data_IF_430448691556
#
_entry.id   IF_430448691556
#
_cell.length_a   1.000
_cell.length_b   1.000
_cell.length_c   1.000
_cell.angle_alpha   90.00
_cell.angle_beta   90.00
_cell.angle_gamma   90.00
#
_symmetry.space_group_name_H-M   'P 1'
#
loop_
_entity.id
_entity.type
_entity.pdbx_description
1 polymer ?
#
# COMPACT_ATOMS: atom_id res chain seq x y z
N UNK A 1 -5.52 16.14 25.37
CA UNK A 1 -3.91 16.38 25.77
C UNK A 1 -3.47 15.31 27.10
N UNK A 2 -3.96 14.76 27.95
CA UNK A 2 -4.14 13.78 29.09
C UNK A 2 -3.83 12.64 28.02
N UNK A 3 -4.53 12.44 26.74
CA UNK A 3 -4.51 11.43 26.21
C UNK A 3 -2.83 10.44 25.36
N UNK A 4 -2.88 11.96 24.92
CA UNK A 4 -1.22 12.05 24.22
C UNK A 4 -0.62 11.63 24.68
N UNK A 5 -0.14 11.93 26.47
CA UNK A 5 1.06 11.66 27.59
C UNK A 5 1.06 9.77 27.92
N UNK A 6 -0.05 9.75 27.66
CA UNK A 6 -0.26 7.99 28.23
C UNK A 6 -0.08 7.01 27.40
N UNK A 7 -0.42 7.46 25.65
CA UNK A 7 0.21 7.01 24.73
C UNK A 7 1.43 6.96 24.42
N UNK A 8 2.45 8.08 24.86
CA UNK A 8 3.79 8.47 24.70
C UNK A 8 4.67 8.07 25.75
N UNK A 9 4.09 7.44 26.53
CA UNK A 9 4.19 6.15 27.96
C UNK A 9 4.16 5.05 27.80
N UNK A 10 2.67 4.81 27.17
CA UNK A 10 2.61 3.32 26.60
C UNK A 10 3.69 3.01 25.18
N UNK A 11 3.73 3.94 24.37
CA UNK A 11 4.72 3.10 23.48
C UNK A 11 6.17 3.59 23.70
N UNK A 12 6.94 4.10 24.85
CA UNK A 12 7.70 3.46 24.87
C UNK A 12 8.49 2.51 26.23
N UNK A 13 7.15 2.15 26.78
CA UNK A 13 6.57 1.18 27.64
C UNK A 13 6.55 -0.20 26.51
N UNK A 14 6.19 -0.41 25.39
CA UNK A 14 6.24 -1.42 24.30
C UNK A 14 7.30 -1.94 24.30
N UNK A 15 7.41 -3.16 24.28
CA UNK A 15 8.87 -3.82 24.00
C UNK A 15 8.54 -4.06 22.01
N UNK A 16 9.15 -3.24 21.86
CA UNK A 16 9.01 -2.83 19.93
C UNK A 16 10.88 -3.33 19.41
N UNK A 17 11.36 -3.76 20.21
CA UNK A 17 12.62 -4.59 19.65
C UNK A 17 12.68 -5.76 19.07
N UNK A 18 11.60 -6.42 19.30
CA UNK A 18 11.44 -7.81 18.49
C UNK A 18 10.54 -7.59 17.49
N UNK A 19 9.59 -6.68 17.15
CA UNK A 19 9.20 -5.72 15.72
C UNK A 19 10.73 -5.83 14.94
N UNK A 20 11.33 -4.59 15.25
CA UNK A 20 12.64 -4.01 14.82
C UNK A 20 13.27 -5.11 14.18
N UNK A 21 13.62 -6.26 14.76
CA UNK A 21 14.58 -7.58 14.32
C UNK A 21 13.90 -8.70 13.56
N UNK A 22 12.51 -8.11 13.28
CA UNK A 22 11.68 -8.89 11.97
C UNK A 22 11.79 -8.86 10.99
N UNK A 23 11.10 -9.06 10.07
CA UNK A 23 10.76 -9.01 8.41
C UNK A 23 11.17 -7.30 8.09
N UNK A 24 11.24 -7.03 7.11
CA UNK A 24 11.89 -5.47 6.76
C UNK A 24 10.42 -5.03 6.47
N UNK A 25 9.27 -5.53 6.21
CA UNK A 25 8.24 -5.00 6.09
C UNK A 25 7.42 -4.68 7.54
N UNK A 26 8.10 -5.51 8.55
CA UNK A 26 7.28 -5.45 10.35
C UNK A 26 7.65 -4.37 10.30
N UNK A 27 9.53 -3.96 10.28
CA UNK A 27 10.10 -3.17 10.78
C UNK A 27 10.12 -1.79 9.88
N UNK A 28 9.74 -1.86 9.01
CA UNK A 28 9.11 -0.15 8.18
C UNK A 28 7.80 -0.22 8.91
N UNK A 29 7.18 -1.18 8.84
CA UNK A 29 5.44 -0.22 9.67
C UNK A 29 5.45 -0.13 10.60
N UNK A 30 7.22 -1.06 11.81
CA UNK A 30 6.78 -0.12 12.91
C UNK A 30 7.20 0.87 13.27
N UNK A 31 8.41 1.39 12.21
CA UNK A 31 9.24 2.91 12.48
C UNK A 31 8.49 4.07 12.12
N UNK A 32 7.71 3.74 10.84
CA UNK A 32 6.43 4.85 10.12
C UNK A 32 5.15 4.97 11.30
N UNK A 33 4.67 3.99 11.65
CA UNK A 33 3.49 3.97 12.20
C UNK A 33 3.04 4.19 13.44
N UNK A 34 4.07 3.18 14.29
CA UNK A 34 3.89 3.04 15.62
C UNK A 34 5.02 3.87 16.42
N UNK A 35 6.28 4.05 15.66
CA UNK A 35 7.18 5.38 16.14
C UNK A 35 7.45 6.25 14.97
N UNK A 36 6.18 6.90 14.23
CA UNK A 36 6.29 8.26 13.65
C UNK A 36 7.62 8.57 12.74
N UNK A 37 8.49 7.67 12.53
CA UNK A 37 9.77 8.10 12.09
C UNK A 37 9.47 8.72 10.58
N UNK A 38 10.17 9.92 10.70
CA UNK A 38 10.10 10.35 8.87
C UNK A 38 10.76 9.42 8.00
N UNK A 39 9.90 9.58 6.82
CA UNK A 39 10.14 8.38 5.56
C UNK A 39 12.19 9.00 5.37
N UNK A 40 12.52 9.85 5.82
CA UNK A 40 14.16 10.33 5.36
C UNK A 40 15.15 9.86 6.13
N UNK A 41 14.39 9.72 7.30
CA UNK A 41 15.53 9.28 8.47
C UNK A 41 15.78 7.62 8.16
N UNK A 42 17.86 7.80 7.90
CA UNK A 42 18.53 6.99 7.34
C UNK A 42 18.10 5.44 7.77
N UNK A 43 17.16 4.91 8.99
CA UNK A 43 16.96 4.21 9.29
C UNK A 43 15.99 3.31 8.60
N UNK A 44 14.28 4.17 8.33
CA UNK A 44 13.57 4.13 7.56
C UNK A 44 13.54 3.76 5.76
N UNK A 45 14.84 4.76 5.32
CA UNK A 45 15.48 4.67 4.30
C UNK A 45 16.44 3.59 3.92
N UNK A 46 16.44 2.93 4.68
CA UNK A 46 17.73 1.58 5.01
C UNK A 46 16.18 0.28 4.53
N UNK A 47 15.33 0.68 5.31
CA UNK A 47 14.63 -0.68 5.69
C UNK A 47 13.92 -0.76 4.71
N UNK A 48 13.46 0.18 3.35
CA UNK A 48 12.72 0.53 2.65
C UNK A 48 13.63 -0.12 1.27
N UNK A 49 15.23 0.24 1.19
CA UNK A 49 15.81 -0.17 0.29
C UNK A 49 15.75 -1.93 0.00
N UNK A 50 15.54 -2.68 1.23
CA UNK A 50 15.64 -4.18 1.83
C UNK A 50 14.49 -4.14 1.29
N UNK A 51 12.83 -3.64 1.78
CA UNK A 51 11.64 -4.03 1.18
C UNK A 51 12.04 -4.27 -0.63
N UNK A 52 12.48 -2.89 -1.59
CA UNK A 52 12.45 -2.87 -2.57
C UNK A 52 13.14 -3.94 -3.21
N UNK A 53 14.34 -5.05 -2.85
CA UNK A 53 15.00 -5.85 -3.21
C UNK A 53 14.20 -7.34 -2.82
N UNK A 54 13.37 -7.20 -1.99
CA UNK A 54 12.63 -8.30 -1.33
C UNK A 54 12.02 -9.69 -2.35
N UNK A 55 12.72 -10.35 -1.97
CA UNK A 55 12.09 -11.76 -2.96
C UNK A 55 10.48 -11.35 -3.34
N UNK A 56 9.90 -11.53 -2.46
CA UNK A 56 8.59 -11.20 -2.45
C UNK A 56 7.56 -9.86 -3.21
N UNK A 57 8.38 -8.67 -3.13
CA UNK A 57 7.88 -7.47 -3.97
C UNK A 57 8.19 -8.17 -5.10
N UNK A 58 9.78 -8.90 -5.41
CA UNK A 58 10.03 -9.16 -7.01
C UNK A 58 8.97 -10.07 -7.46
N UNK A 59 8.39 -11.01 -7.12
CA UNK A 59 7.33 -11.57 -7.48
C UNK A 59 6.10 -10.66 -7.84
N UNK A 60 5.67 -10.02 -7.14
CA UNK A 60 4.33 -9.10 -7.26
C UNK A 60 4.62 -8.39 -8.76
N UNK A 61 6.01 -7.49 -8.91
CA UNK A 61 6.30 -6.96 -9.92
C UNK A 61 6.67 -7.41 -11.28
N UNK A 62 7.13 -9.05 -10.76
CA UNK A 62 7.58 -10.05 -12.46
C UNK A 62 5.80 -10.47 -12.46
N UNK A 63 4.65 -10.13 -11.93
CA UNK A 63 3.26 -10.24 -12.38
C UNK A 63 2.68 -9.40 -13.11
N UNK A 64 3.08 -7.83 -12.73
CA UNK A 64 2.58 -6.97 -13.67
C UNK A 64 2.94 -6.85 -14.98
N UNK A 65 1.50 -7.26 -15.77
CA UNK A 65 1.85 -7.02 -17.11
C UNK A 65 1.85 -5.62 -17.24
N UNK A 66 1.76 -5.88 -18.91
CA UNK A 66 2.45 -4.36 -20.38
C UNK A 66 1.67 -3.52 -19.70
N UNK A 67 0.45 -3.38 -19.92
CA UNK A 67 -0.51 -2.41 -19.61
C UNK A 67 -0.64 -2.12 -17.96
N UNK A 68 0.42 -2.62 -17.17
CA UNK A 68 0.79 -1.85 -15.93
C UNK A 68 -0.20 -2.25 -14.66
N UNK A 69 -0.83 -3.37 -14.27
CA UNK A 69 -2.65 -4.06 -13.78
C UNK A 69 -1.58 -5.38 -13.62
N UNK A 70 -2.03 -5.81 -12.39
CA UNK A 70 -2.26 -7.25 -11.73
C UNK A 70 -3.42 -7.87 -12.25
N UNK A 71 -3.39 -9.55 -12.61
CA UNK A 71 -4.71 -9.90 -12.84
C UNK A 71 -5.35 -9.67 -13.96
N UNK A 72 -6.48 -9.56 -14.49
CA UNK A 72 -7.31 -9.16 -15.36
C UNK A 72 -8.27 -7.76 -15.42
N UNK A 73 -8.46 -7.46 -16.93
CA UNK A 73 -8.84 -6.16 -16.75
C UNK A 73 -10.70 -5.89 -15.61
N UNK A 74 -11.29 -7.43 -15.31
CA UNK A 74 -12.31 -7.39 -14.87
C UNK A 74 -12.23 -7.68 -13.01
N UNK A 75 -11.37 -7.91 -12.59
CA UNK A 75 -10.61 -8.20 -11.46
C UNK A 75 -10.59 -7.18 -10.03
N UNK A 76 -10.46 -5.80 -11.05
CA UNK A 76 -9.97 -5.06 -10.21
C UNK A 76 -12.09 -4.46 -9.46
N UNK A 77 -12.77 -5.47 -10.18
CA UNK A 77 -14.27 -4.84 -9.78
C UNK A 77 -14.62 -5.77 -8.60
N UNK A 78 -13.56 -6.81 -8.62
CA UNK A 78 -14.01 -7.78 -7.09
C UNK A 78 -12.90 -7.49 -6.27
N UNK A 79 -13.02 -8.34 -5.48
CA UNK A 79 -12.54 -7.98 -3.95
C UNK A 79 -11.96 -9.47 -3.91
N UNK A 80 -13.09 -10.29 -4.03
CA UNK A 80 -12.87 -12.05 -3.72
C UNK A 80 -13.41 -12.67 -4.79
N UNK A 81 -12.60 -14.04 -5.65
CA UNK A 81 -11.66 -14.68 -4.47
C UNK A 81 -10.49 -14.13 -4.28
N UNK A 82 -9.91 -13.46 -5.72
CA UNK A 82 -8.23 -13.37 -5.67
C UNK A 82 -8.00 -12.39 -5.07
N UNK A 83 -6.46 -12.29 -4.62
CA UNK A 83 -5.96 -11.06 -3.37
C UNK A 83 -4.54 -11.04 -4.28
N UNK A 84 -4.04 -11.48 -5.45
CA UNK A 84 -3.46 -10.71 -6.08
C UNK A 84 -3.21 -10.45 -7.58
N UNK A 85 -4.57 -8.98 -7.36
CA UNK A 85 -5.04 -8.28 -8.37
C UNK A 85 -4.42 -7.34 -7.89
N UNK A 86 -4.59 -5.77 -8.75
CA UNK A 86 -4.27 -4.30 -8.88
C UNK A 86 -5.50 -4.03 -7.44
N UNK A 87 -6.36 -4.36 -7.23
CA UNK A 87 -7.00 -3.59 -5.98
C UNK A 87 -6.35 -4.06 -4.59
N UNK A 88 -6.00 -5.02 -4.39
CA UNK A 88 -5.16 -5.20 -3.34
C UNK A 88 -3.67 -4.78 -3.19
N UNK A 89 -2.73 -5.48 -4.55
CA UNK A 89 -1.43 -5.10 -4.60
C UNK A 89 -1.21 -3.70 -4.36
N UNK A 90 -2.06 -2.94 -5.15
CA UNK A 90 -2.04 -1.35 -4.82
C UNK A 90 -1.57 -0.56 -3.62
N UNK A 91 -2.61 -0.83 -2.43
CA UNK A 91 -2.14 -0.47 -1.34
C UNK A 91 -1.49 -1.22 -0.15
N UNK A 92 -1.36 -2.61 -0.59
CA UNK A 92 0.12 -3.23 -0.24
C UNK A 92 1.44 -2.49 -0.47
N UNK A 93 1.63 -1.88 -1.85
CA UNK A 93 2.69 -1.49 -2.47
C UNK A 93 2.95 -0.49 -1.47
N UNK A 94 1.88 0.76 -1.68
CA UNK A 94 1.79 1.83 -0.52
C UNK A 94 2.06 1.63 0.57
N UNK A 95 1.47 0.51 0.87
CA UNK A 95 1.72 0.44 2.58
C UNK A 95 3.15 0.14 2.81
N UNK A 96 4.33 0.01 1.97
CA UNK A 96 5.45 -0.88 1.86
C UNK A 96 6.21 0.58 1.55
N UNK A 97 5.74 1.90 1.08
CA UNK A 97 6.51 3.26 1.27
C UNK A 97 6.84 3.05 -0.37
N UNK A 98 6.17 2.19 -1.53
CA UNK A 98 6.47 2.37 -2.51
C UNK A 98 5.48 4.00 -2.94
N UNK A 99 6.04 4.34 -4.28
CA UNK A 99 5.77 5.84 -4.73
C UNK A 99 5.33 6.30 -6.13
N UNK A 100 4.52 7.09 -6.39
CA UNK A 100 4.81 7.15 -8.18
C UNK A 100 5.52 7.17 -8.78
N UNK A 101 7.03 7.75 -8.15
CA UNK A 101 8.27 8.04 -8.82
C UNK A 101 9.14 7.11 -9.32
N UNK A 102 8.39 5.42 -8.87
CA UNK A 102 8.93 4.33 -9.39
C UNK A 102 7.68 4.02 -10.55
N UNK A 103 8.74 3.77 -11.67
CA UNK A 103 7.21 3.92 -12.94
C UNK A 103 6.45 2.66 -13.37
N UNK A 104 7.21 1.71 -12.20
CA UNK A 104 5.60 0.29 -12.51
C UNK A 104 4.48 0.94 -11.73
N UNK A 105 4.84 1.75 -10.45
CA UNK A 105 3.80 1.93 -9.66
C UNK A 105 3.08 3.03 -10.78
N UNK A 106 3.69 4.11 -11.06
CA UNK A 106 3.01 4.89 -11.92
C UNK A 106 1.56 4.64 -13.22
N UNK A 107 1.95 3.96 -13.45
CA UNK A 107 1.65 2.75 -14.46
C UNK A 107 0.72 2.06 -14.01
N UNK A 108 0.42 1.21 -12.68
CA UNK A 108 -0.64 0.64 -11.74
C UNK A 108 -1.50 2.13 -10.82
N UNK A 109 -1.25 2.95 -10.88
CA UNK A 109 -2.18 4.60 -10.77
C UNK A 109 -2.71 5.12 -12.01
N UNK A 110 -2.51 5.00 -13.15
CA UNK A 110 -3.17 4.94 -14.12
C UNK A 110 -4.39 4.12 -14.44
N UNK A 111 -3.56 2.93 -14.51
CA UNK A 111 -4.75 1.93 -14.72
C UNK A 111 -5.76 2.08 -13.78
N UNK A 112 -5.54 1.98 -12.32
CA UNK A 112 -6.99 2.82 -11.83
C UNK A 112 -7.57 3.58 -12.03
N UNK A 113 -6.79 4.73 -12.18
CA UNK A 113 -7.87 6.30 -12.85
C UNK A 113 -8.96 5.97 -14.05
N UNK A 114 -8.11 5.01 -15.06
CA UNK A 114 -8.81 4.48 -15.93
C UNK A 114 -10.23 3.87 -15.70
N UNK A 115 -10.44 3.52 -14.99
CA UNK A 115 -11.56 2.52 -14.36
C UNK A 115 -12.67 3.94 -13.20
N UNK A 116 -12.44 4.70 -12.88
CA UNK A 116 -13.19 5.78 -12.23
C UNK A 116 -14.26 5.93 -12.93
N UNK A 117 -15.46 5.94 -12.44
CA UNK A 117 -16.56 6.65 -12.61
C UNK A 117 -16.78 7.65 -12.76
N UNK A 118 -17.66 8.38 -13.61
CA UNK A 118 -18.38 9.93 -13.87
C UNK A 118 -18.51 10.42 -12.03
N UNK A 119 -18.62 9.95 -11.29
CA UNK A 119 -18.65 10.21 -10.10
C UNK A 119 -18.20 10.71 -9.33
N UNK A 120 -17.02 9.89 -9.76
CA UNK A 120 -15.46 9.99 -9.25
C UNK A 120 -15.17 9.28 -8.13
N UNK A 121 -16.18 8.07 -8.00
CA UNK A 121 -16.07 7.03 -7.08
C UNK A 121 -15.17 6.01 -8.13
N UNK A 122 -14.69 4.81 -7.25
CA UNK A 122 -14.60 3.12 -7.75
C UNK A 122 -15.56 2.10 -7.96
N UNK A 123 -16.06 1.69 -8.50
CA UNK A 123 -17.13 0.26 -8.60
C UNK A 123 -16.72 -1.28 -8.67
N UNK A 124 -17.89 -1.77 -7.85
CA UNK A 124 -17.65 -3.16 -7.80
C UNK A 124 -18.73 -4.15 -9.58
N UNK A 125 -18.58 -4.94 -9.67
CA UNK A 125 -19.15 -6.02 -10.57
C UNK A 125 -19.11 -4.46 -11.73
N UNK A 126 -19.21 -5.65 -13.66
CA UNK A 126 -19.80 -5.43 -14.61
C UNK A 126 -21.18 -5.33 -14.29
N UNK A 127 -21.89 -4.11 -14.81
CA UNK A 127 -22.06 -3.37 -15.03
C UNK A 127 -21.03 -2.03 -13.46
N UNK A 128 -20.47 -1.43 -13.54
CA UNK A 128 -19.27 -1.05 -12.61
C UNK A 128 -20.48 0.20 -11.82
N UNK A 129 -21.02 0.31 -10.76
CA UNK A 129 -21.79 1.35 -9.77
C UNK A 129 -20.94 1.70 -8.91
N UNK A 130 -20.73 2.61 -8.41
CA UNK A 130 -19.50 3.12 -7.21
C UNK A 130 -20.22 2.68 -5.96
N UNK A 131 -19.20 2.19 -5.28
CA UNK A 131 -19.13 1.43 -4.09
C UNK A 131 -18.36 2.58 -2.65
N UNK A 132 -18.65 2.41 -1.81
CA UNK A 132 -18.28 3.06 -0.75
C UNK A 132 -16.97 2.41 -0.40
N UNK A 133 -16.91 1.18 -0.16
CA UNK A 133 -15.49 0.71 0.36
C UNK A 133 -14.24 0.45 -0.45
N UNK A 134 -15.04 0.04 -1.81
CA UNK A 134 -14.07 0.11 -3.33
C UNK A 134 -13.58 1.64 -3.58
N UNK A 135 -14.19 2.25 -2.86
CA UNK A 135 -13.66 3.93 -3.62
C UNK A 135 -12.83 4.35 -2.34
N UNK A 136 -12.91 3.66 -1.31
CA UNK A 136 -12.45 4.52 -0.40
C UNK A 136 -10.90 3.29 -0.02
N UNK A 137 -10.86 2.18 -0.39
CA UNK A 137 -9.66 1.36 -0.59
C UNK A 137 -8.46 2.00 -1.65
N UNK A 138 -9.32 2.02 -2.65
CA UNK A 138 -8.21 2.63 -4.17
C UNK A 138 -8.13 4.27 -3.59
N UNK A 139 -8.89 5.24 -3.33
CA UNK A 139 -8.17 6.28 -2.90
C UNK A 139 -7.69 5.99 -1.82
N UNK A 140 -7.60 5.52 -0.75
CA UNK A 140 -6.49 5.55 0.63
C UNK A 140 -5.14 5.07 -0.38
N UNK A 141 -4.93 4.11 -1.44
CA UNK A 141 -3.98 3.32 -1.81
C UNK A 141 -3.30 4.50 -2.74
N UNK A 142 -4.39 5.08 -3.70
CA UNK A 142 -3.71 6.58 -4.88
C UNK A 142 -3.17 7.57 -3.41
N UNK A 143 -3.65 7.93 -2.73
CA UNK A 143 -3.23 9.08 -1.87
C UNK A 143 -1.86 8.71 -1.16
N UNK A 144 -1.73 7.51 -0.70
CA UNK A 144 -0.31 7.04 -0.06
C UNK A 144 0.86 6.94 -0.85
N UNK A 145 0.33 6.63 -2.02
CA UNK A 145 1.54 6.48 -3.41
C UNK A 145 1.84 7.71 -3.84
N UNK A 146 0.93 9.15 -3.50
CA UNK A 146 1.58 10.33 -4.01
C UNK A 146 1.42 10.51 -5.36
#
# INVERSE_FOLDING_TARGET
MKDRKDLEKFLEAMPVDWLLAGEPFVKYRTLTDLLGMHQICKEVAETQKLIRTHRLIKQIFDKQNEYGYWGTPTDIYTWWPKKDTTFWLLGVLADFGFTREERRIARACEYVFSTQLLSGGFGCAPPPVPYDCFTGILTESLAKLG
#
